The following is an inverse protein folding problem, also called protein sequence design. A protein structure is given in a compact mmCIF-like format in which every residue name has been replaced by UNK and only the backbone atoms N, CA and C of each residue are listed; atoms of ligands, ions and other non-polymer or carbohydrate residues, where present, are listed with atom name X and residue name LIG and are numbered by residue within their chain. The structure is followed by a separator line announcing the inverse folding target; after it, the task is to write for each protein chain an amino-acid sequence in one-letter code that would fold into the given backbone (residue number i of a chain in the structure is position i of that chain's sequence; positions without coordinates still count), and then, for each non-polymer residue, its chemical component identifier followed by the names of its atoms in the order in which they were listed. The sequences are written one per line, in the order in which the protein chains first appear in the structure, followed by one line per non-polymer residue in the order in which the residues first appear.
data_IF_368266005375
#
_entry.id   IF_368266005375
#
_cell.length_a   1.000
_cell.length_b   1.000
_cell.length_c   1.000
_cell.angle_alpha   90.00
_cell.angle_beta   90.00
_cell.angle_gamma   90.00
#
_symmetry.space_group_name_H-M   'P 1'
#
loop_
_entity.id
_entity.type
_entity.pdbx_description
1 polymer ?
#
# COMPACT_ATOMS: atom_id res chain seq x y z
N UNK A 1 -9.60 26.96 -7.01
CA UNK A 1 -8.51 27.45 -7.37
C UNK A 1 -7.73 26.85 -7.99
N UNK A 2 -7.33 27.61 -10.00
CA UNK A 2 -6.64 26.52 -10.62
C UNK A 2 -5.44 27.36 -10.72
N UNK A 3 -4.34 26.00 -11.05
CA UNK A 3 -2.91 26.84 -11.25
C UNK A 3 -2.70 26.93 -12.70
N UNK A 4 -1.91 28.13 -13.42
CA UNK A 4 -1.62 28.19 -14.93
C UNK A 4 -0.40 26.95 -15.06
N UNK A 5 -0.78 26.13 -16.29
CA UNK A 5 0.11 25.46 -16.48
C UNK A 5 1.58 25.63 -16.90
N UNK A 6 2.15 26.66 -16.45
CA UNK A 6 3.75 26.66 -16.56
C UNK A 6 4.61 27.31 -14.91
N UNK A 7 2.60 26.80 -13.98
CA UNK A 7 3.33 26.74 -12.91
C UNK A 7 2.28 25.72 -11.61
N UNK A 8 2.68 24.76 -12.34
CA UNK A 8 1.53 23.26 -11.73
C UNK A 8 2.58 23.32 -9.89
N UNK A 9 1.28 22.52 -9.01
CA UNK A 9 1.64 22.15 -8.20
C UNK A 9 2.51 20.84 -8.05
N UNK A 10 2.86 20.11 -9.31
CA UNK A 10 3.64 19.08 -9.57
C UNK A 10 3.28 18.88 -10.89
N UNK A 11 4.88 18.80 -11.64
CA UNK A 11 4.67 18.44 -13.06
C UNK A 11 3.79 17.47 -13.57
N UNK A 12 4.24 16.16 -13.04
CA UNK A 12 3.53 15.54 -12.80
C UNK A 12 2.02 14.56 -12.62
N UNK A 13 1.46 14.06 -13.09
CA UNK A 13 0.45 13.19 -11.96
C UNK A 13 0.67 12.75 -10.52
N UNK A 14 -0.46 13.08 -9.91
CA UNK A 14 0.29 12.27 -8.37
C UNK A 14 -0.95 11.15 -8.13
N UNK A 15 -1.34 10.48 -9.41
CA UNK A 15 -1.24 9.29 -9.53
C UNK A 15 -0.08 8.18 -10.12
N UNK A 16 0.16 7.01 -9.77
CA UNK A 16 1.54 6.46 -10.01
C UNK A 16 0.73 5.06 -10.11
N UNK A 17 1.35 4.37 -11.52
CA UNK A 17 0.84 2.73 -11.66
C UNK A 17 1.56 2.38 -11.02
N UNK A 18 1.73 1.30 -10.11
CA UNK A 18 2.95 0.66 -10.23
C UNK A 18 2.88 -1.11 -10.26
N UNK A 19 4.03 -1.52 -10.72
CA UNK A 19 4.17 -3.11 -10.63
C UNK A 19 4.78 -3.56 -10.40
N UNK A 20 5.26 -4.88 -10.31
CA UNK A 20 5.96 -5.54 -9.61
C UNK A 20 5.57 -7.19 -9.06
N UNK A 21 6.39 -7.89 -8.53
CA UNK A 21 5.92 -9.21 -7.57
C UNK A 21 4.70 -9.43 -6.41
N UNK A 22 4.80 -7.99 -5.67
CA UNK A 22 2.96 -7.91 -4.92
C UNK A 22 2.16 -7.30 -5.85
N UNK A 23 2.24 -6.94 -7.30
CA UNK A 23 1.24 -6.26 -8.04
C UNK A 23 1.66 -6.57 -9.08
N UNK A 24 1.17 -8.03 -10.06
CA UNK A 24 1.85 -8.00 -11.10
C UNK A 24 0.43 -7.66 -12.52
N UNK A 25 -0.48 -7.18 -11.97
CA UNK A 25 -1.44 -6.52 -12.94
C UNK A 25 -1.60 -5.34 -12.53
N UNK A 26 -0.86 -4.56 -11.70
CA UNK A 26 -0.87 -3.16 -11.42
C UNK A 26 -1.20 -3.00 -9.76
N UNK A 27 -0.84 -1.78 -9.49
CA UNK A 27 -1.46 -1.42 -8.34
C UNK A 27 -1.50 0.38 -8.58
N UNK A 28 -2.48 1.27 -8.04
CA UNK A 28 -2.17 2.28 -7.40
C UNK A 28 -2.16 3.23 -6.64
N UNK A 29 -1.02 4.23 -6.79
CA UNK A 29 -0.49 4.87 -5.75
C UNK A 29 -1.03 6.21 -5.71
N UNK A 30 -0.92 7.04 -4.74
CA UNK A 30 -0.71 8.59 -4.50
C UNK A 30 0.36 8.89 -4.32
N UNK A 31 0.92 9.56 -5.11
CA UNK A 31 2.50 10.26 -4.59
C UNK A 31 2.58 11.50 -4.84
N UNK A 32 2.18 12.43 -3.76
CA UNK A 32 2.41 14.11 -4.02
C UNK A 32 3.86 14.16 -3.96
N UNK A 33 4.61 13.48 -3.71
CA UNK A 33 5.98 14.36 -3.70
C UNK A 33 6.71 14.64 -2.47
N UNK A 34 5.99 14.97 -1.44
CA UNK A 34 6.53 15.46 0.05
C UNK A 34 7.17 14.24 0.48
N UNK A 35 6.66 12.77 0.33
CA UNK A 35 6.70 11.50 1.43
C UNK A 35 8.38 10.99 0.56
N UNK A 36 8.89 11.60 -0.61
CA UNK A 36 9.92 10.91 -1.24
C UNK A 36 9.04 10.24 -2.26
N UNK A 37 10.28 9.34 -2.92
CA UNK A 37 9.68 8.79 -4.22
C UNK A 37 9.85 6.82 -4.02
N UNK A 38 10.63 6.63 -2.63
CA UNK A 38 11.11 5.28 -2.08
C UNK A 38 10.63 5.32 -1.15
N UNK A 39 9.80 4.41 -0.65
CA UNK A 39 9.80 4.04 0.71
C UNK A 39 10.03 2.24 1.17
N UNK A 40 10.86 1.66 2.31
CA UNK A 40 11.38 0.69 2.22
C UNK A 40 11.00 0.44 3.40
N UNK A 41 9.72 -0.82 4.44
CA UNK A 41 9.25 -0.98 5.14
C UNK A 41 9.21 -2.59 5.91
N UNK A 42 8.67 -2.45 6.89
CA UNK A 42 8.55 -3.84 8.18
C UNK A 42 7.14 -4.08 7.60
N UNK A 43 6.52 -5.15 7.18
CA UNK A 43 5.37 -5.39 6.89
C UNK A 43 4.43 -5.75 8.34
N UNK A 44 3.38 -5.44 8.42
CA UNK A 44 2.43 -5.10 9.68
C UNK A 44 0.85 -5.64 8.83
N UNK A 45 0.64 -7.22 8.96
CA UNK A 45 -0.14 -7.86 8.17
C UNK A 45 -1.67 -7.93 8.62
N UNK A 46 -2.64 -7.44 7.94
CA UNK A 46 -3.80 -7.51 8.64
C UNK A 46 -5.11 -8.04 7.41
N UNK A 47 -5.82 -8.92 7.97
CA UNK A 47 -7.01 -9.63 7.05
C UNK A 47 -8.17 -8.73 7.05
N UNK A 48 -8.52 -7.75 7.57
CA UNK A 48 -9.84 -6.92 7.87
C UNK A 48 -9.31 -5.32 8.11
N UNK A 49 -9.99 -4.21 7.62
CA UNK A 49 -9.83 -2.76 8.17
C UNK A 49 -9.79 -3.19 9.80
N UNK A 50 -11.06 -3.38 10.13
CA UNK A 50 -11.11 -3.34 11.36
C UNK A 50 -9.72 -3.79 12.25
N UNK A 51 -8.87 -4.89 12.08
CA UNK A 51 -8.05 -5.49 12.96
C UNK A 51 -6.62 -4.13 12.65
N UNK A 52 -6.78 -3.73 11.91
CA UNK A 52 -5.73 -2.43 11.18
C UNK A 52 -6.13 -1.37 11.67
N UNK A 53 -6.81 -0.79 12.01
CA UNK A 53 -7.97 0.01 12.96
C UNK A 53 -7.32 -0.27 14.20
N UNK A 54 -7.81 -1.28 14.69
CA UNK A 54 -7.44 -1.19 16.46
C UNK A 54 -5.89 -1.35 16.58
N UNK A 55 -5.33 -1.92 15.83
CA UNK A 55 -3.65 -1.90 15.92
C UNK A 55 -2.75 -0.55 15.65
N UNK A 56 -3.26 0.43 14.75
CA UNK A 56 -3.09 1.61 14.70
C UNK A 56 -3.51 2.60 16.07
N UNK A 57 -4.70 2.34 16.20
CA UNK A 57 -5.33 3.18 17.26
C UNK A 57 -4.43 2.56 18.83
N UNK A 58 -4.03 1.32 18.54
CA UNK A 58 -3.27 0.69 20.36
C UNK A 58 -1.86 1.12 20.13
N UNK A 59 -1.62 1.72 19.15
CA UNK A 59 0.22 2.12 18.80
C UNK A 59 1.11 1.00 18.68
N UNK A 60 0.39 -0.14 18.18
CA UNK A 60 1.20 -1.23 17.70
C UNK A 60 2.56 -1.06 16.42
N UNK A 61 1.53 0.42 15.60
CA UNK A 61 2.72 0.54 14.23
C UNK A 61 3.59 1.40 14.57
N UNK A 62 4.45 1.57 14.08
CA UNK A 62 5.86 2.33 14.56
C UNK A 62 6.46 2.73 13.25
N UNK A 63 7.06 3.47 13.30
CA UNK A 63 7.51 4.38 12.45
C UNK A 63 8.68 3.24 11.47
N UNK A 64 8.31 3.20 9.66
CA UNK A 64 9.22 2.36 8.84
C UNK A 64 8.13 1.20 8.55
N UNK A 65 6.73 1.24 9.43
CA UNK A 65 6.26 -0.29 8.91
C UNK A 65 5.37 -0.10 7.87
N UNK A 66 5.30 -1.09 7.33
CA UNK A 66 3.86 -0.99 6.17
C UNK A 66 2.57 -1.64 6.32
N UNK A 67 2.07 -1.39 6.47
CA UNK A 67 0.99 -1.56 6.66
C UNK A 67 -0.12 -2.27 5.50
N UNK A 68 -0.23 -3.19 5.90
CA UNK A 68 -1.17 -4.23 4.48
C UNK A 68 -2.21 -4.73 4.77
N UNK A 69 -2.89 -4.46 4.27
CA UNK A 69 -4.69 -4.43 4.46
C UNK A 69 -4.80 -5.53 3.12
N UNK A 70 -5.04 -6.63 3.63
CA UNK A 70 -5.58 -7.93 2.48
C UNK A 70 -6.95 -8.25 2.27
N UNK A 71 -7.44 -9.01 1.39
CA UNK A 71 -8.45 -9.56 1.31
C UNK A 71 -9.51 -8.73 1.25
N UNK A 72 -9.83 -7.54 0.95
CA UNK A 72 -10.60 -6.23 1.06
C UNK A 72 -10.43 -6.03 -0.56
N UNK A 73 -10.15 -6.49 -1.24
CA UNK A 73 -10.39 -6.72 -3.15
C UNK A 73 -12.04 -6.79 -3.10
N UNK A 74 -12.64 -6.93 -4.42
CA UNK A 74 -13.79 -7.27 -5.51
C UNK A 74 -14.29 -8.38 -5.18
N UNK A 75 -13.41 -9.15 -4.51
CA UNK A 75 -14.09 -10.66 -4.15
C UNK A 75 -13.42 -11.32 -2.44
N UNK A 76 -12.69 -10.52 -1.98
CA UNK A 76 -12.01 -10.76 -0.48
C UNK A 76 -12.89 -10.56 0.19
N UNK A 77 -13.33 -8.57 0.04
CA UNK A 77 -14.11 -7.60 0.76
C UNK A 77 -15.29 -8.49 1.25
N UNK A 78 -16.50 -8.73 -0.23
CA UNK A 78 -16.63 -8.41 -1.52
C UNK A 78 -16.88 -7.05 -1.58
N UNK A 79 -16.84 -6.43 -2.97
CA UNK A 79 -17.20 -5.54 -3.63
C UNK A 79 -16.18 -3.92 -3.52
N UNK A 80 -15.25 -4.74 -3.01
CA UNK A 80 -13.89 -3.53 -2.67
C UNK A 80 -14.03 -2.41 -2.45
N UNK A 81 -14.51 -2.34 -0.70
CA UNK A 81 -14.32 -0.87 0.02
C UNK A 81 -13.52 -0.13 0.00
N UNK A 82 -14.42 0.84 0.34
CA UNK A 82 -13.22 2.25 0.58
C UNK A 82 -13.03 2.24 2.19
N UNK A 83 -11.83 2.51 2.65
CA UNK A 83 -11.51 2.11 3.73
C UNK A 83 -10.88 3.72 4.36
N UNK A 84 -11.55 4.81 4.97
CA UNK A 84 -10.98 6.08 5.52
C UNK A 84 -10.61 6.14 6.87
N UNK A 85 -11.15 4.74 7.66
CA UNK A 85 -10.41 4.74 9.11
C UNK A 85 -9.32 4.89 9.31
N UNK A 86 -8.61 3.35 8.69
CA UNK A 86 -6.71 3.13 8.73
C UNK A 86 -5.95 4.46 8.12
N UNK A 87 -6.41 4.60 7.11
CA UNK A 87 -5.71 6.61 6.56
C UNK A 87 -6.31 7.81 8.05
N UNK A 88 -7.47 7.89 8.36
CA UNK A 88 -7.64 8.59 9.53
C UNK A 88 -7.05 8.30 10.68
N UNK A 89 -6.39 7.27 11.30
CA UNK A 89 -6.01 6.61 12.60
C UNK A 89 -4.77 7.03 12.79
N UNK A 90 -3.96 6.78 10.86
CA UNK A 90 -2.11 6.73 11.17
C UNK A 90 -2.05 8.45 11.17
N UNK A 91 -2.95 9.33 10.44
CA UNK A 91 -2.72 10.83 10.94
C UNK A 91 -2.80 11.27 11.68
N UNK A 92 -3.91 10.68 12.77
CA UNK A 92 -4.02 10.99 14.20
C UNK A 92 -3.55 10.52 15.10
N UNK A 93 -2.22 9.62 14.71
CA UNK A 93 -1.12 9.17 15.39
C UNK A 93 0.19 10.10 15.21
N UNK A 94 -0.17 11.03 14.08
CA UNK A 94 1.18 11.50 13.93
C UNK A 94 1.68 11.17 12.40
N UNK A 95 1.65 9.81 12.14
CA UNK A 95 2.57 8.44 11.66
C UNK A 95 2.95 8.55 10.08
N UNK A 96 1.72 9.74 9.44
CA UNK A 96 1.68 9.97 7.93
C UNK A 96 2.73 9.82 6.90
N UNK A 97 3.61 10.64 7.81
CA UNK A 97 5.14 10.24 6.89
C UNK A 97 6.05 9.26 7.13
N UNK A 98 5.98 8.95 7.98
CA UNK A 98 6.79 7.88 9.08
C UNK A 98 6.23 6.19 8.31
N UNK A 99 4.71 6.43 7.62
CA UNK A 99 4.20 4.73 6.97
C UNK A 99 4.24 4.38 6.09
N UNK A 100 3.98 3.75 5.52
CA UNK A 100 3.39 3.29 4.38
C UNK A 100 1.80 2.33 4.59
N UNK A 101 0.77 2.55 4.07
CA UNK A 101 -0.14 1.59 3.98
C UNK A 101 -0.59 1.35 2.62
N UNK A 102 -0.94 -0.48 1.98
CA UNK A 102 -0.87 -0.92 1.22
C UNK A 102 -1.83 -1.83 1.30
N UNK A 103 -2.86 -2.03 0.41
CA UNK A 103 -3.87 -2.83 0.38
C UNK A 103 -4.41 -3.26 -1.28
N UNK A 104 -5.39 -4.54 -1.75
CA UNK A 104 -5.97 -5.08 -2.52
C UNK A 104 -7.63 -4.38 -2.66
N UNK A 105 -8.09 -3.66 -1.44
CA UNK A 105 -9.37 -3.21 -1.51
C UNK A 105 -8.76 -1.10 -2.12
N UNK A 106 -9.47 -0.04 -1.55
CA UNK A 106 -9.33 0.85 -1.67
C UNK A 106 -9.35 2.01 -0.23
N UNK A 107 -8.30 2.65 -0.36
CA UNK A 107 -8.23 3.84 0.55
C UNK A 107 -8.88 5.01 0.16
N UNK A 108 -9.56 5.91 1.43
CA UNK A 108 -9.64 7.42 1.09
C UNK A 108 -8.81 7.99 1.43
N UNK A 109 -9.03 9.27 0.34
CA UNK A 109 -7.61 10.11 0.35
C UNK A 109 -7.28 11.17 1.56
N UNK A 110 -7.67 10.91 2.70
CA UNK A 110 -7.31 11.28 3.73
C UNK A 110 -5.99 11.81 4.20
N UNK A 111 -4.81 10.79 3.64
CA UNK A 111 -3.32 10.87 4.11
C UNK A 111 -2.65 11.40 3.16
N UNK A 112 -1.71 11.44 3.82
CA UNK A 112 -0.35 12.29 3.26
C UNK A 112 0.85 10.71 3.68
N UNK A 113 1.53 10.48 2.33
CA UNK A 113 2.26 9.66 2.79
C UNK A 113 2.05 8.37 1.50
N UNK A 114 2.72 7.06 1.64
CA UNK A 114 3.26 5.84 0.77
C UNK A 114 1.56 5.68 1.03
N UNK A 115 0.66 5.98 0.19
CA UNK A 115 -0.52 4.75 -0.07
C UNK A 115 -0.78 4.17 -1.57
N UNK A 116 -0.88 2.90 -1.40
CA UNK A 116 -1.24 2.02 -2.57
C UNK A 116 -2.45 1.27 -2.37
N UNK A 117 -3.00 1.49 -3.27
CA UNK A 117 -4.53 0.63 -3.41
C UNK A 117 -4.57 -0.32 -4.98
N UNK A 118 -5.78 -0.97 -4.54
CA UNK A 118 -5.89 -1.82 -5.89
C UNK A 118 -5.08 -2.58 -6.38
N UNK A 119 -4.14 -3.18 -5.29
CA UNK A 119 -3.07 -4.31 -5.50
C UNK A 119 -4.13 -5.33 -6.62
N UNK A 120 -3.38 -6.02 -7.70
CA UNK A 120 -3.40 -6.77 -8.20
C UNK A 120 -3.24 -7.77 -8.91
N UNK A 121 -2.80 -8.98 -8.67
CA UNK A 121 -4.30 -10.13 -8.09
C UNK A 121 -4.70 -9.79 -6.82
N UNK A 122 -5.62 -9.77 -6.33
CA UNK A 122 -6.09 -9.53 -5.09
C UNK A 122 -5.96 -10.88 -4.21
N UNK A 123 -5.71 -10.56 -2.44
CA UNK A 123 -5.64 -11.67 -1.92
C UNK A 123 -6.42 -12.98 -2.15
N UNK A 124 -7.34 -13.08 -2.21
CA UNK A 124 -8.45 -13.73 -2.55
C UNK A 124 -8.46 -14.90 -3.77
N UNK A 125 -7.94 -14.43 -4.63
CA UNK A 125 -7.29 -15.03 -5.92
C UNK A 125 -5.85 -15.91 -5.94
N UNK A 126 -5.03 -15.65 -4.68
CA UNK A 126 -3.84 -15.91 -4.61
C UNK A 126 -2.64 -15.30 -5.39
N UNK A 127 -3.02 -13.55 -5.83
CA UNK A 127 -2.32 -12.51 -5.54
C UNK A 127 -1.20 -12.60 -4.53
N UNK A 128 0.12 -12.35 -4.69
CA UNK A 128 1.32 -12.19 -4.43
C UNK A 128 1.09 -11.54 -2.81
N UNK A 129 -0.20 -11.09 -2.58
CA UNK A 129 -0.19 -9.83 -1.27
C UNK A 129 -0.66 -11.28 -0.35
N UNK A 130 -1.41 -12.36 -0.74
CA UNK A 130 -1.69 -13.32 0.29
C UNK A 130 -1.33 -14.21 1.40
N UNK A 131 0.12 -14.02 0.91
CA UNK A 131 1.43 -15.19 1.07
C UNK A 131 2.50 -14.00 1.77
N UNK A 132 2.40 -12.30 1.81
CA UNK A 132 2.96 -11.29 2.74
C UNK A 132 2.68 -12.40 4.34
N UNK A 133 3.66 -11.92 4.91
CA UNK A 133 4.15 -12.14 6.18
C UNK A 133 4.53 -11.08 7.39
N UNK A 134 3.72 -11.35 8.69
CA UNK A 134 4.43 -9.89 9.22
C UNK A 134 6.01 -10.35 9.33
N UNK A 135 6.59 -8.64 9.20
CA UNK A 135 8.42 -8.94 9.43
C UNK A 135 8.93 -8.66 8.16
N UNK A 136 8.48 -9.32 6.88
CA UNK A 136 8.90 -9.20 5.58
C UNK A 136 9.13 -7.46 5.11
N UNK A 137 9.55 -7.64 4.46
CA UNK A 137 10.39 -5.85 3.94
C UNK A 137 9.57 -5.77 2.93
N UNK A 138 9.20 -4.70 2.55
CA UNK A 138 8.45 -4.22 1.29
C UNK A 138 8.88 -2.95 0.83
N UNK A 139 8.86 -3.07 -0.37
CA UNK A 139 9.77 -1.85 -0.67
C UNK A 139 8.55 -1.28 -1.85
N UNK A 140 8.12 0.37 -2.08
CA UNK A 140 7.40 1.30 -2.71
C UNK A 140 8.40 2.16 -3.42
N UNK A 141 8.53 2.16 -4.78
CA UNK A 141 9.79 2.76 -5.83
C UNK A 141 9.11 3.26 -6.50
N UNK A 142 8.16 4.66 -6.69
CA UNK A 142 7.25 5.42 -7.27
C UNK A 142 8.16 5.50 -8.57
N UNK A 143 9.59 5.74 -8.39
CA UNK A 143 10.33 6.19 -9.93
C UNK A 143 10.19 5.45 -11.04
N UNK A 144 10.75 3.80 -10.14
CA UNK A 144 10.46 2.64 -11.13
C UNK A 144 9.63 2.12 -11.47
N UNK A 145 8.38 2.90 -10.63
CA UNK A 145 7.07 2.39 -11.11
C UNK A 145 7.36 0.90 -10.13
N UNK A 146 7.84 0.64 -8.99
CA UNK A 146 7.78 -0.90 -8.67
C UNK A 146 7.54 -0.59 -7.03
N UNK A 147 6.71 -2.41 -7.03
CA UNK A 147 6.04 -2.55 -5.83
C UNK A 147 6.46 -3.91 -5.51
N UNK A 148 7.51 -3.87 -4.58
CA UNK A 148 8.38 -5.49 -4.16
C UNK A 148 8.32 -5.71 -3.21
N UNK A 149 8.21 -7.33 -3.21
CA UNK A 149 8.15 -8.12 -1.82
C UNK A 149 9.71 -8.83 -2.13
N UNK A 150 11.13 -7.84 -1.13
CA UNK A 150 12.44 -8.78 -1.39
C UNK A 150 12.42 -10.48 -1.40
N UNK A 151 12.42 -11.29 -2.33
CA UNK A 151 12.80 -12.40 -1.96
C UNK A 151 13.94 -13.06 -1.39
N UNK A 152 14.07 -12.90 -0.03
CA UNK A 152 15.70 -13.73 0.24
C UNK A 152 15.48 -15.25 0.56
N UNK A 153 14.19 -15.53 0.67
CA UNK A 153 14.32 -17.08 1.51
C UNK A 153 12.97 -17.69 0.71
N UNK A 154 12.11 -17.43 -0.59
CA UNK A 154 11.17 -17.95 -0.58
C UNK A 154 11.88 -19.01 -1.55
N UNK A 155 11.48 -20.69 -1.08
CA UNK A 155 11.98 -21.49 -2.22
C UNK A 155 11.72 -21.13 -3.28
N UNK A 156 12.47 -21.57 -4.94
CA UNK A 156 12.57 -21.61 -5.63
C UNK A 156 11.60 -22.83 -6.31
N UNK A 157 10.27 -23.01 -5.66
CA UNK A 157 9.25 -23.77 -6.00
C UNK A 157 7.69 -22.91 -6.09
N UNK A 158 7.70 -21.45 -5.79
CA UNK A 158 6.66 -20.86 -6.19
C UNK A 158 7.40 -19.65 -6.66
N UNK A 159 7.50 -20.38 -8.38
CA UNK A 159 7.48 -19.77 -9.69
C UNK A 159 6.49 -20.01 -10.16
N UNK A 160 5.39 -18.89 -10.78
CA UNK A 160 4.64 -18.92 -11.03
C UNK A 160 3.64 -20.34 -11.68
N UNK A 161 2.73 -20.64 -11.49
CA UNK A 161 1.60 -21.29 -11.93
C UNK A 161 0.24 -20.44 -12.43
N UNK A 162 0.83 -19.60 -13.35
CA UNK A 162 0.09 -18.72 -14.42
C UNK A 162 1.18 -18.26 -15.73
#
# INVERSE_FOLDING_TARGET
MIRPLDNPIKKDSHLAILYGNLATEGAVAKVTGKEGLVFTGTAKVFETEEMALQSILNGDIVKGDVIVIRYEGPRGGPGMREMLSPTAAVMGKGLGQEVALITDGRFSGGTHGFVVGHITPEAFVGGTLAIVENGDKITIDADKKELTLPVSGIAKGIVLLT
#
